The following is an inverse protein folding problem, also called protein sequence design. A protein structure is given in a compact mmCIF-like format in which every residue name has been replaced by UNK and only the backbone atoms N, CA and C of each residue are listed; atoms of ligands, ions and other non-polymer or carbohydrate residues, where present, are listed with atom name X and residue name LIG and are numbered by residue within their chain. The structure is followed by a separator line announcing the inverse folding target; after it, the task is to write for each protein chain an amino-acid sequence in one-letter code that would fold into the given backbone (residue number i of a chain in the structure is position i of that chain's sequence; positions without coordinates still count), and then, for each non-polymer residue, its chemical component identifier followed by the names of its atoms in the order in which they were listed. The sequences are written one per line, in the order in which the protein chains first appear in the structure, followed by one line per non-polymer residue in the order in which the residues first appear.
data_IF_810046666809
#
_entry.id   IF_810046666809
#
_cell.length_a   1.000
_cell.length_b   1.000
_cell.length_c   1.000
_cell.angle_alpha   90.00
_cell.angle_beta   90.00
_cell.angle_gamma   90.00
#
_symmetry.space_group_name_H-M   'P 1'
#
loop_
_entity.id
_entity.type
_entity.pdbx_description
1 polymer ?
#
# COMPACT_ATOMS: atom_id res chain seq x y z
N UNK A 1 6.48 -16.69 -2.08
CA UNK A 1 5.62 -16.56 -1.19
C UNK A 1 5.51 -15.72 -0.06
N UNK A 2 3.88 -15.02 -0.23
CA UNK A 2 3.71 -13.46 0.29
C UNK A 2 3.57 -14.00 1.84
N UNK A 3 4.73 -12.73 2.42
CA UNK A 3 4.69 -12.47 3.70
C UNK A 3 3.84 -11.78 4.33
N UNK A 4 3.22 -11.50 5.54
CA UNK A 4 2.02 -10.88 5.44
C UNK A 4 3.18 -9.40 6.68
N UNK A 5 2.58 -8.11 6.36
CA UNK A 5 3.82 -7.08 6.96
C UNK A 5 2.28 -6.32 6.94
N UNK A 6 2.93 -5.15 7.82
CA UNK A 6 2.32 -3.89 8.52
C UNK A 6 2.72 -2.84 8.23
N UNK A 7 2.07 -1.80 8.22
CA UNK A 7 2.87 -0.54 8.01
C UNK A 7 2.75 -0.06 9.60
N UNK A 8 3.89 0.25 9.61
CA UNK A 8 4.67 0.47 10.70
C UNK A 8 5.19 1.75 10.94
N UNK A 9 4.96 3.22 10.41
CA UNK A 9 5.25 3.87 10.19
C UNK A 9 5.33 4.78 9.30
N UNK A 10 4.19 5.84 9.21
CA UNK A 10 4.36 7.31 7.77
C UNK A 10 5.94 8.04 8.39
N UNK A 11 6.82 8.22 7.54
CA UNK A 11 7.25 9.60 7.89
C UNK A 11 7.02 10.71 6.80
N UNK A 12 6.40 11.82 7.28
CA UNK A 12 5.96 12.74 6.34
C UNK A 12 6.74 14.20 6.59
N UNK A 13 7.89 14.50 6.63
CA UNK A 13 9.16 15.97 6.39
C UNK A 13 8.46 17.39 5.43
N UNK A 14 8.99 18.15 5.96
CA UNK A 14 8.27 19.56 5.76
C UNK A 14 9.47 19.91 4.79
N UNK A 15 10.73 19.03 4.98
CA UNK A 15 11.55 19.70 4.74
C UNK A 15 12.31 19.45 3.56
N UNK A 16 11.98 18.00 3.18
CA UNK A 16 11.73 17.41 2.21
C UNK A 16 10.96 17.36 0.76
N UNK A 17 10.90 16.76 -0.06
CA UNK A 17 9.98 16.14 -0.96
C UNK A 17 9.41 14.57 -0.69
N UNK A 18 10.60 13.81 -0.37
CA UNK A 18 10.64 12.72 -0.12
C UNK A 18 10.35 12.22 1.58
N UNK A 19 9.24 11.44 1.03
CA UNK A 19 8.44 10.84 2.25
C UNK A 19 9.07 9.33 2.56
N UNK A 20 8.50 8.87 3.46
CA UNK A 20 8.71 7.38 3.32
C UNK A 20 7.66 6.37 4.42
N UNK A 21 7.56 5.22 3.83
CA UNK A 21 6.22 4.50 4.81
C UNK A 21 7.55 3.55 5.17
N UNK A 22 7.20 2.90 6.43
CA UNK A 22 8.05 1.51 6.60
C UNK A 22 7.10 0.53 7.14
N UNK A 23 7.19 -0.61 6.31
CA UNK A 23 6.63 -1.95 6.37
C UNK A 23 7.47 -2.55 7.55
N UNK A 24 7.20 -3.41 7.92
CA UNK A 24 7.53 -4.77 9.01
C UNK A 24 6.79 -5.88 8.85
N UNK A 25 7.48 -6.98 8.87
CA UNK A 25 6.81 -8.27 8.90
C UNK A 25 6.25 -8.29 10.28
N UNK A 26 4.94 -8.93 9.85
CA UNK A 26 4.37 -9.48 11.29
C UNK A 26 4.90 -10.51 12.22
N UNK A 27 4.97 -11.30 11.45
CA UNK A 27 5.86 -12.55 12.63
C UNK A 27 6.98 -12.91 12.25
N UNK A 28 8.11 -11.46 12.22
CA UNK A 28 9.36 -11.18 11.97
C UNK A 28 9.67 -10.01 12.50
N UNK A 29 10.67 -10.23 12.13
CA UNK A 29 11.57 -8.91 12.13
C UNK A 29 12.07 -7.87 11.25
N UNK A 30 12.10 -8.83 9.92
CA UNK A 30 12.92 -7.90 8.90
C UNK A 30 11.33 -6.73 8.76
N UNK A 31 12.31 -5.34 8.28
CA UNK A 31 11.81 -4.29 7.92
C UNK A 31 12.31 -3.15 7.13
N UNK A 32 11.81 -2.49 6.09
CA UNK A 32 12.10 -1.79 5.03
C UNK A 32 11.34 -0.34 4.55
N UNK A 33 11.77 0.49 4.53
CA UNK A 33 10.86 1.70 3.91
C UNK A 33 11.10 1.87 2.28
N UNK A 34 10.01 2.53 1.70
CA UNK A 34 9.91 2.97 0.39
C UNK A 34 9.67 4.45 0.38
N UNK A 35 10.14 5.25 0.00
CA UNK A 35 10.30 6.09 -0.65
C UNK A 35 8.69 7.03 -1.77
N UNK A 36 8.11 7.68 -1.05
CA UNK A 36 7.01 7.98 -1.71
C UNK A 36 7.00 9.35 -1.59
N UNK A 37 5.72 9.97 -2.64
CA UNK A 37 5.86 11.19 -2.71
C UNK A 37 4.65 12.00 -1.69
N UNK A 38 4.71 13.46 -2.28
CA UNK A 38 4.41 13.77 -0.30
C UNK A 38 2.62 13.97 -0.88
N UNK A 39 2.20 13.84 -2.00
CA UNK A 39 1.00 13.72 -1.65
C UNK A 39 0.33 12.27 -1.56
N UNK A 40 0.87 11.15 -2.33
CA UNK A 40 0.38 9.73 -1.76
C UNK A 40 0.75 9.45 -0.29
N UNK A 41 1.75 10.30 0.28
CA UNK A 41 2.17 9.75 2.07
C UNK A 41 0.98 10.50 3.06
N UNK A 42 0.18 12.22 2.29
CA UNK A 42 -0.73 12.56 3.03
C UNK A 42 -2.41 11.65 2.90
N UNK A 43 -2.55 11.43 1.50
CA UNK A 43 -3.21 10.51 1.32
C UNK A 43 -3.54 9.58 1.90
N UNK A 44 -2.31 8.35 2.30
CA UNK A 44 -1.91 7.23 3.78
C UNK A 44 -2.47 7.32 4.46
N UNK A 45 -1.87 8.80 5.56
CA UNK A 45 -2.25 9.76 6.46
C UNK A 45 -3.43 9.72 7.11
N UNK A 46 -3.94 10.39 5.72
CA UNK A 46 -5.18 11.49 5.89
C UNK A 46 -6.44 9.60 6.15
N UNK A 47 -6.20 8.39 5.41
CA UNK A 47 -6.89 7.40 5.11
C UNK A 47 -6.92 6.99 6.09
N UNK A 48 -5.63 6.48 6.29
CA UNK A 48 -5.47 5.73 8.14
C UNK A 48 -5.85 6.55 8.98
N UNK A 49 -5.80 7.61 9.44
CA UNK A 49 -6.78 8.19 10.68
C UNK A 49 -8.38 8.60 10.28
N UNK A 50 -8.61 8.26 9.10
CA UNK A 50 -10.28 8.40 9.06
C UNK A 50 -10.57 10.07 9.34
N UNK A 51 -9.36 11.00 8.58
CA UNK A 51 -10.37 12.33 8.72
C UNK A 51 -11.49 12.60 7.67
N UNK A 52 -11.58 13.26 7.86
CA UNK A 52 -13.06 13.45 6.69
C UNK A 52 -12.54 14.32 6.02
N UNK A 53 -13.47 13.93 4.51
CA UNK A 53 -13.24 15.09 3.43
C UNK A 53 -14.38 15.52 3.12
N UNK A 54 -15.29 16.80 2.65
CA UNK A 54 -15.97 17.43 2.21
C UNK A 54 -16.66 16.11 0.88
N UNK A 55 -15.44 16.29 -0.19
CA UNK A 55 -15.96 15.40 -1.15
C UNK A 55 -14.89 14.04 -1.54
N UNK A 56 -15.05 13.13 -2.36
CA UNK A 56 -13.85 11.93 -2.16
C UNK A 56 -12.90 12.32 -3.11
N UNK A 57 -11.27 12.08 -1.90
CA UNK A 57 -10.20 12.15 -2.80
C UNK A 57 -10.03 11.11 -4.21
N UNK A 58 -8.97 11.42 -4.71
CA UNK A 58 -8.58 10.67 -5.55
C UNK A 58 -8.47 8.92 -5.22
N UNK A 59 -7.97 8.92 -4.02
CA UNK A 59 -7.89 7.22 -3.51
C UNK A 59 -8.99 6.65 -3.00
N UNK A 60 -10.02 7.50 -1.95
CA UNK A 60 -11.15 7.46 -1.79
C UNK A 60 -12.13 6.95 -3.31
N UNK A 61 -11.97 8.24 -4.13
CA UNK A 61 -12.57 7.52 -5.46
C UNK A 61 -12.52 6.43 -6.04
N UNK A 62 -11.27 5.65 -6.08
CA UNK A 62 -10.97 4.76 -6.95
C UNK A 62 -11.37 3.64 -6.09
N UNK A 63 -11.00 3.39 -4.38
CA UNK A 63 -11.51 2.14 -3.37
C UNK A 63 -13.47 2.31 -3.75
N UNK A 64 -13.68 3.92 -3.95
CA UNK A 64 -15.16 3.71 -4.54
C UNK A 64 -15.63 3.11 -5.44
N UNK A 65 -14.88 3.41 -6.67
CA UNK A 65 -14.97 2.91 -8.09
C UNK A 65 -14.95 0.97 -8.33
N UNK A 66 -14.06 0.59 -7.14
CA UNK A 66 -13.98 -0.67 -6.75
C UNK A 66 -15.56 -1.58 -6.37
N UNK A 67 -15.65 -0.58 -5.22
CA UNK A 67 -16.85 -1.66 -4.61
C UNK A 67 -17.91 -1.29 -5.25
N UNK A 68 -18.32 -0.26 -5.84
CA UNK A 68 -19.50 0.31 -6.84
C UNK A 68 -19.59 -0.41 -7.93
N UNK A 69 -18.71 -1.40 -8.60
CA UNK A 69 -18.63 -2.13 -9.30
C UNK A 69 -18.43 -3.41 -9.22
N UNK A 70 -18.95 -4.03 -7.88
CA UNK A 70 -19.06 -5.16 -7.20
C UNK A 70 -17.92 -5.92 -6.92
N UNK A 71 -16.25 -5.10 -7.13
CA UNK A 71 -15.20 -5.78 -6.41
C UNK A 71 -15.50 -5.40 -5.41
N UNK A 72 -14.28 -6.33 -4.80
CA UNK A 72 -13.69 -6.43 -3.05
C UNK A 72 -12.33 -6.62 -2.91
N UNK A 73 -12.00 -5.69 -2.02
CA UNK A 73 -10.60 -5.51 -1.96
C UNK A 73 -10.06 -6.43 -1.18
N UNK A 74 -9.36 -7.96 -1.72
CA UNK A 74 -8.55 -8.75 -0.92
C UNK A 74 -7.48 -8.57 0.07
N UNK A 75 -6.66 -7.71 -0.86
CA UNK A 75 -5.36 -7.99 -0.68
C UNK A 75 -4.43 -6.47 -1.41
N UNK A 76 -3.42 -6.32 -0.75
CA UNK A 76 -2.06 -5.78 -1.15
C UNK A 76 -0.87 -6.52 -1.52
N UNK A 77 -0.60 -6.92 -2.69
CA UNK A 77 1.40 -7.48 -2.62
C UNK A 77 2.02 -6.45 -3.31
N UNK A 78 3.02 -6.51 -2.60
CA UNK A 78 4.14 -5.55 -3.03
C UNK A 78 5.07 -7.28 -3.28
N UNK A 79 5.14 -7.24 -4.93
CA UNK A 79 5.55 -8.82 -5.70
C UNK A 79 6.94 -8.10 -6.38
N UNK A 80 7.44 -7.09 -6.56
CA UNK A 80 9.12 -7.24 -6.83
C UNK A 80 9.74 -6.13 -6.69
N UNK A 81 10.75 -6.04 -6.41
CA UNK A 81 11.79 -4.87 -6.20
C UNK A 81 12.45 -4.83 -7.80
N UNK A 82 12.95 -4.29 -8.23
CA UNK A 82 13.71 -3.82 -9.70
C UNK A 82 14.47 -2.45 -9.49
N UNK A 83 15.49 -2.17 -9.71
CA UNK A 83 16.71 -1.06 -9.67
C UNK A 83 16.15 -0.19 -8.50
N UNK A 84 15.72 -0.47 -7.56
CA UNK A 84 14.84 0.66 -6.37
C UNK A 84 13.72 1.15 -6.38
N UNK A 85 13.18 0.20 -7.58
CA UNK A 85 11.63 0.50 -8.30
C UNK A 85 10.57 -0.81 -7.49
N UNK A 86 9.83 -0.07 -6.45
CA UNK A 86 8.56 -1.45 -5.81
C UNK A 86 8.03 -2.06 -6.85
N UNK A 87 7.53 -2.69 -7.39
CA UNK A 87 6.58 -2.98 -8.04
C UNK A 87 5.42 -3.49 -6.92
N UNK A 88 3.61 -3.22 -6.87
CA UNK A 88 2.67 -4.22 -6.52
C UNK A 88 1.65 -4.01 -7.03
N UNK A 89 0.47 -4.97 -6.56
CA UNK A 89 -0.59 -5.61 -7.32
C UNK A 89 -1.89 -4.79 -6.01
N UNK A 90 -2.79 -4.83 -6.62
CA UNK A 90 -4.32 -4.59 -5.96
C UNK A 90 -4.82 -5.73 -6.26
N UNK A 91 -5.02 -6.81 -5.33
CA UNK A 91 -6.08 -7.87 -5.71
C UNK A 91 -6.98 -7.26 -4.99
N UNK A 92 -7.75 -8.22 -6.18
CA UNK A 92 -9.41 -7.45 -6.39
C UNK A 92 -10.75 -9.12 -6.53
N UNK A 93 -11.52 -9.19 -5.34
CA UNK A 93 -12.41 -10.32 -5.72
C UNK A 93 -13.67 -9.56 -6.46
N UNK A 94 -13.98 -10.55 -7.38
CA UNK A 94 -14.86 -10.35 -8.55
C UNK A 94 -15.50 -11.20 -8.64
N UNK A 95 -17.15 -11.27 -8.54
CA UNK A 95 -17.68 -12.56 -9.17
C UNK A 95 -16.99 -13.86 -8.89
N UNK A 96 -16.34 -14.25 -7.82
CA UNK A 96 -15.57 -15.32 -7.77
C UNK A 96 -14.61 -15.70 -8.21
N UNK A 97 -13.78 -14.51 -8.66
CA UNK A 97 -12.53 -14.47 -9.29
C UNK A 97 -11.66 -13.65 -8.93
N UNK A 98 -9.96 -13.76 -8.74
CA UNK A 98 -9.65 -12.75 -8.51
C UNK A 98 -8.67 -11.83 -9.53
N UNK A 99 -9.14 -10.53 -9.22
CA UNK A 99 -8.42 -9.99 -10.65
C UNK A 99 -7.04 -8.76 -9.96
N UNK A 100 -5.71 -8.99 -10.63
CA UNK A 100 -4.90 -8.50 -10.05
C UNK A 100 -4.58 -6.84 -10.96
N UNK A 101 -4.42 -6.03 -10.19
CA UNK A 101 -4.24 -4.08 -10.71
C UNK A 101 -2.53 -3.76 -10.51
N UNK A 102 -1.94 -3.36 -11.66
CA UNK A 102 -0.70 -3.08 -11.09
C UNK A 102 -0.92 -2.22 -11.00
N UNK A 103 0.00 -1.49 -9.85
CA UNK A 103 0.45 -0.27 -8.84
C UNK A 103 1.77 -0.01 -8.45
N UNK A 104 1.48 1.40 -8.07
CA UNK A 104 2.69 2.06 -7.03
C UNK A 104 2.43 1.23 -5.64
N UNK A 105 3.06 0.79 -4.88
CA UNK A 105 3.34 0.42 -3.49
C UNK A 105 2.30 1.53 -2.57
N UNK A 106 2.79 2.96 -3.02
CA UNK A 106 2.13 3.92 -2.18
C UNK A 106 0.24 4.00 -2.48
N UNK A 107 0.08 3.74 -3.76
CA UNK A 107 -1.24 4.06 -4.03
C UNK A 107 -2.19 3.03 -3.59
N UNK A 108 -1.62 1.64 -3.97
CA UNK A 108 -1.91 0.10 -3.71
C UNK A 108 -2.40 0.24 -1.87
N UNK A 109 -1.66 0.94 -1.03
CA UNK A 109 -1.55 1.45 0.54
C UNK A 109 -2.79 2.47 0.81
N UNK A 110 -2.63 3.04 -0.19
CA UNK A 110 -3.48 4.13 0.21
C UNK A 110 -5.27 4.24 -0.49
N UNK A 111 -5.51 2.98 -0.99
CA UNK A 111 -6.59 2.99 -1.34
C UNK A 111 -6.69 1.76 -0.38
N UNK A 112 -6.13 0.86 0.14
CA UNK A 112 -6.65 -0.36 0.83
C UNK A 112 -6.47 0.03 2.57
N UNK A 113 -5.72 1.58 2.67
CA UNK A 113 -5.43 1.64 4.27
C UNK A 113 -6.70 1.80 5.46
N UNK A 114 -7.70 2.09 5.05
CA UNK A 114 -8.95 2.67 5.59
C UNK A 114 -10.01 1.64 5.80
N UNK A 115 -10.01 0.60 4.71
CA UNK A 115 -10.38 -1.10 5.28
C UNK A 115 -9.86 -2.10 5.95
N UNK A 116 -8.73 -1.38 6.49
CA UNK A 116 -7.77 -2.65 6.64
C UNK A 116 -7.34 -4.08 6.23
N UNK A 117 -7.05 -3.29 5.18
CA UNK A 117 -6.41 -4.26 3.90
C UNK A 117 -5.37 -4.78 4.39
N UNK A 118 -4.98 -6.16 3.89
CA UNK A 118 -4.00 -7.39 4.35
C UNK A 118 -2.83 -6.51 2.89
N UNK A 119 -1.79 -6.08 3.44
CA UNK A 119 -0.27 -5.92 2.63
C UNK A 119 0.76 -7.67 3.04
N UNK A 120 1.06 -7.35 1.84
CA UNK A 120 1.59 -8.90 1.72
C UNK A 120 3.16 -8.10 0.98
N UNK A 121 4.18 -8.81 1.38
CA UNK A 121 5.45 -8.23 0.24
C UNK A 121 5.96 -9.78 -0.09
N UNK A 122 6.23 -10.58 -1.10
CA UNK A 122 7.39 -11.34 -1.24
C UNK A 122 8.23 -11.76 -0.82
N UNK A 123 8.41 -12.79 -0.81
CA UNK A 123 9.55 -13.21 0.67
C UNK A 123 10.74 -12.97 -0.20
N UNK A 124 10.78 -12.41 -1.53
CA UNK A 124 12.66 -12.52 -2.04
C UNK A 124 12.36 -10.75 -1.92
N UNK A 125 11.34 -9.92 -2.11
CA UNK A 125 11.55 -8.42 -2.33
C UNK A 125 11.57 -8.05 -0.51
N UNK A 126 10.93 -9.06 0.49
CA UNK A 126 11.50 -8.30 1.95
C UNK A 126 12.89 -8.90 1.90
N UNK A 127 13.28 -10.12 1.65
CA UNK A 127 14.83 -10.18 2.10
C UNK A 127 15.44 -9.61 1.44
N UNK A 128 15.46 -8.70 -0.01
CA UNK A 128 16.66 -7.68 -0.93
C UNK A 128 16.08 -6.52 0.18
N UNK A 129 15.18 -6.13 0.33
CA UNK A 129 14.72 -4.75 0.82
C UNK A 129 14.93 -4.25 1.92
N UNK A 130 14.74 -5.56 3.14
CA UNK A 130 15.10 -5.24 4.11
C UNK A 130 16.90 -4.98 4.94
N UNK A 131 17.84 -5.78 3.85
CA UNK A 131 19.43 -5.51 3.60
C UNK A 131 19.84 -4.24 3.48
N UNK A 132 19.07 -3.46 2.88
CA UNK A 132 19.42 -1.87 2.20
C UNK A 132 19.53 -1.03 3.46
#
# INVERSE_FOLDING_TARGET
MEVRCDLARIIITETSEEQFIWLRERDGERTFAIVIGPFEATAIDRRLKGHPVARPMTHDLLASVIEQMGGELEKIVINDLQLHTFFAKIVIRHGGQLIEVDSRPSDAIAVGVAGDVAIYVEDHVLDEASKQ
#
